data_IF_767657229277
#
_entry.id   IF_767657229277
#
_cell.length_a   1.000
_cell.length_b   1.000
_cell.length_c   1.000
_cell.angle_alpha   90.00
_cell.angle_beta   90.00
_cell.angle_gamma   90.00
#
_symmetry.space_group_name_H-M   'P 1'
#
loop_
_entity.id
_entity.type
_entity.pdbx_description
1 polymer ?
#
# COMPACT_ATOMS: atom_id res chain seq x y z
N UNK A 1 18.74 -15.15 -11.00
CA UNK A 1 17.39 -14.36 -10.95
C UNK A 1 17.11 -13.17 -10.93
N UNK A 2 16.15 -12.29 -11.86
CA UNK A 2 16.44 -10.86 -12.10
C UNK A 2 15.27 -10.95 -10.32
N UNK A 3 15.58 -9.57 -10.12
CA UNK A 3 14.74 -8.57 -8.59
C UNK A 3 13.59 -8.39 -8.72
N UNK A 4 12.64 -8.67 -8.11
CA UNK A 4 11.04 -8.31 -8.70
C UNK A 4 11.15 -7.04 -8.15
N UNK A 5 10.55 -6.39 -9.46
CA UNK A 5 9.36 -5.00 -9.67
C UNK A 5 8.48 -4.57 -8.85
N UNK A 6 9.18 -4.05 -7.30
CA UNK A 6 8.31 -3.62 -6.43
C UNK A 6 7.10 -2.15 -7.02
N UNK A 7 5.58 -2.32 -6.33
CA UNK A 7 4.80 -1.06 -6.82
C UNK A 7 4.52 -0.93 -5.33
N UNK A 8 4.43 0.35 -4.73
CA UNK A 8 4.08 0.54 -3.68
C UNK A 8 2.80 1.84 -4.08
N UNK A 9 1.54 0.90 -3.67
CA UNK A 9 0.34 1.62 -4.02
C UNK A 9 0.10 2.43 -3.07
N UNK A 10 -0.59 3.72 -3.30
CA UNK A 10 -0.47 4.51 -1.94
C UNK A 10 -1.81 5.62 -2.28
N UNK A 11 -2.92 5.12 -1.47
CA UNK A 11 -4.67 5.64 -1.89
C UNK A 11 -4.25 7.33 -1.54
N UNK A 12 -4.88 8.15 -1.80
CA UNK A 12 -4.59 9.37 -1.79
C UNK A 12 -6.06 10.67 -1.72
N UNK A 13 -6.34 10.81 -0.60
CA UNK A 13 -8.25 11.88 -0.84
C UNK A 13 -7.91 13.16 -0.20
N UNK A 14 -7.25 14.23 -0.46
CA UNK A 14 -7.00 15.44 0.11
C UNK A 14 -6.13 15.54 0.93
N UNK A 15 -4.85 14.99 0.28
CA UNK A 15 -3.52 14.85 1.35
C UNK A 15 -2.41 15.89 0.82
N UNK A 16 -3.27 17.38 0.36
CA UNK A 16 -1.76 18.52 0.29
C UNK A 16 -0.73 18.36 1.25
N UNK A 17 -1.24 18.07 2.15
CA UNK A 17 -0.54 18.57 3.77
C UNK A 17 0.79 17.62 3.85
N UNK A 18 0.45 16.25 3.22
CA UNK A 18 0.81 15.21 3.81
C UNK A 18 2.27 14.66 2.73
N UNK A 19 1.18 14.70 2.06
CA UNK A 19 2.43 13.82 0.19
C UNK A 19 4.22 14.45 0.23
N UNK A 20 3.80 16.24 0.61
CA UNK A 20 5.71 16.87 0.18
C UNK A 20 6.28 15.80 1.76
N UNK A 21 5.56 15.05 2.50
CA UNK A 21 6.77 14.94 3.73
C UNK A 21 6.69 13.33 3.31
N UNK A 22 5.68 12.70 2.80
CA UNK A 22 5.39 11.25 3.43
C UNK A 22 5.87 10.67 1.76
N UNK A 23 5.75 11.58 0.70
CA UNK A 23 6.41 11.20 -0.78
C UNK A 23 7.89 10.47 -0.63
N UNK A 24 9.29 11.76 0.02
CA UNK A 24 9.84 11.46 -0.12
C UNK A 24 10.43 9.95 0.31
N UNK A 25 10.43 9.79 1.54
CA UNK A 25 10.06 8.53 2.51
C UNK A 25 9.68 7.20 1.79
N UNK A 26 9.06 7.19 1.00
CA UNK A 26 8.33 6.14 -0.08
C UNK A 26 9.41 5.97 -1.28
N UNK A 27 10.17 7.12 -1.80
CA UNK A 27 11.35 6.49 -2.63
C UNK A 27 12.75 6.66 -1.94
N UNK A 28 12.68 6.79 -0.72
CA UNK A 28 13.98 6.41 0.16
C UNK A 28 13.89 4.85 0.39
N UNK A 29 12.28 4.67 0.84
CA UNK A 29 12.63 3.25 1.14
C UNK A 29 12.78 2.30 -0.07
N UNK A 30 12.19 2.42 -1.73
CA UNK A 30 12.74 1.93 -2.35
C UNK A 30 14.11 1.57 -2.71
N UNK A 31 14.28 3.00 -2.59
CA UNK A 31 16.18 2.78 -3.17
C UNK A 31 16.98 1.95 -1.89
N UNK A 32 16.45 1.86 -0.80
CA UNK A 32 16.92 1.19 0.34
C UNK A 32 16.83 -0.28 0.03
N UNK A 33 15.63 -0.87 -0.12
CA UNK A 33 15.44 -1.93 -0.73
C UNK A 33 16.04 -2.50 -1.92
N UNK A 34 16.41 -1.53 -2.88
CA UNK A 34 17.09 -2.05 -4.40
C UNK A 34 18.23 -2.19 -3.90
N UNK A 35 19.33 -0.84 -2.52
CA UNK A 35 20.39 -0.97 -2.42
C UNK A 35 20.95 -2.40 -1.67
N UNK A 36 19.70 -3.21 -0.92
CA UNK A 36 19.92 -4.47 -0.40
C UNK A 36 19.90 -5.58 -1.47
N UNK A 37 19.55 -5.10 -2.65
CA UNK A 37 19.40 -6.47 -3.60
C UNK A 37 17.92 -6.95 -3.36
N UNK A 38 17.32 -6.97 -2.60
CA UNK A 38 15.83 -7.37 -2.04
C UNK A 38 14.60 -7.11 -3.47
N UNK A 39 14.95 -6.08 -4.11
CA UNK A 39 13.65 -5.32 -5.12
C UNK A 39 15.13 -4.81 -6.30
N UNK A 40 14.12 -4.42 -7.49
CA UNK A 40 14.63 -3.62 -9.15
C UNK A 40 14.77 -2.66 -8.47
N UNK A 41 16.02 -1.64 -9.07
CA UNK A 41 15.73 -0.32 -9.52
C UNK A 41 14.75 0.39 -9.94
N UNK A 42 13.91 -0.83 -10.82
CA UNK A 42 12.91 -0.44 -12.00
C UNK A 42 11.45 0.22 -10.70
N UNK A 43 11.68 -0.45 -9.34
CA UNK A 43 10.18 -0.31 -8.63
C UNK A 43 10.20 1.21 -8.84
N UNK A 44 9.09 1.31 -8.36
CA UNK A 44 8.18 2.80 -8.35
C UNK A 44 6.79 2.86 -6.91
N UNK A 45 6.75 3.98 -6.72
CA UNK A 45 5.83 4.44 -5.95
C UNK A 45 4.42 4.72 -6.94
N UNK A 46 3.41 4.48 -6.61
CA UNK A 46 2.01 4.89 -7.41
C UNK A 46 1.29 5.33 -6.43
N UNK A 47 0.73 6.68 -6.73
CA UNK A 47 -0.19 7.61 -6.15
C UNK A 47 -1.58 7.42 -6.65
N UNK A 48 -2.14 6.96 -6.07
CA UNK A 48 -4.00 6.60 -6.67
C UNK A 48 -4.59 8.06 -6.18
N UNK A 49 -4.71 9.10 -6.46
CA UNK A 49 -5.83 10.05 -6.50
C UNK A 49 -7.35 10.16 -6.57
N UNK A 50 -8.26 9.75 -5.64
CA UNK A 50 -9.40 9.43 -5.51
C UNK A 50 -10.19 10.58 -5.79
N UNK A 51 -10.21 11.41 -6.38
CA UNK A 51 -10.85 12.76 -6.22
C UNK A 51 -10.60 13.47 -6.03
N UNK A 52 -9.24 13.65 -5.48
CA UNK A 52 -9.02 15.00 -4.24
C UNK A 52 -9.81 16.33 -5.09
N UNK A 53 -10.34 17.31 -3.65
CA UNK A 53 -10.33 18.75 -3.96
C UNK A 53 -9.43 19.64 -3.89
N UNK A 54 -8.48 19.19 -3.38
CA UNK A 54 -7.25 20.36 -3.09
C UNK A 54 -6.09 19.57 -3.93
N UNK A 55 -5.14 20.22 -3.80
CA UNK A 55 -3.68 20.40 -4.71
C UNK A 55 -3.05 18.87 -5.05
N UNK A 56 -4.13 17.83 -4.48
CA UNK A 56 -3.23 16.48 -4.10
C UNK A 56 -3.20 16.23 -5.34
N UNK A 57 -3.73 16.13 -6.71
CA UNK A 57 -3.20 15.72 -8.07
C UNK A 57 -1.96 16.76 -8.54
N UNK A 58 -1.90 17.92 -8.22
CA UNK A 58 -1.00 18.87 -8.89
C UNK A 58 0.27 18.50 -8.56
N UNK A 59 0.26 17.97 -6.78
CA UNK A 59 1.56 17.84 -6.39
C UNK A 59 1.47 16.43 -6.71
N UNK A 60 0.84 14.95 -7.12
CA UNK A 60 1.10 13.96 -7.52
C UNK A 60 1.83 14.09 -8.90
N UNK A 61 1.28 14.97 -9.78
CA UNK A 61 1.84 15.13 -11.20
C UNK A 61 3.09 16.22 -11.21
N UNK A 62 3.55 16.45 -10.48
CA UNK A 62 5.02 17.33 -9.76
C UNK A 62 6.07 16.55 -9.39
N UNK A 63 5.43 15.97 -8.67
CA UNK A 63 6.59 14.74 -8.16
C UNK A 63 6.88 13.27 -9.38
N UNK A 64 5.86 13.04 -9.88
CA UNK A 64 6.24 12.25 -11.35
C UNK A 64 6.96 12.96 -12.49
N UNK A 65 6.84 14.46 -12.65
CA UNK A 65 7.91 15.14 -13.34
C UNK A 65 8.77 15.18 -12.90
N UNK A 66 9.15 15.54 -12.26
CA UNK A 66 10.60 15.34 -11.19
C UNK A 66 11.54 14.31 -11.09
N UNK A 67 11.14 12.66 -10.96
CA UNK A 67 11.71 11.49 -10.86
C UNK A 67 10.70 10.60 -11.22
N UNK A 68 11.01 9.43 -12.54
CA UNK A 68 10.49 8.62 -13.01
C UNK A 68 10.03 7.33 -12.26
N UNK A 69 10.29 6.98 -11.15
CA UNK A 69 9.82 6.27 -9.83
C UNK A 69 8.50 6.27 -9.38
N UNK A 70 8.38 8.00 -9.63
CA UNK A 70 6.80 8.31 -9.21
C UNK A 70 5.97 7.79 -9.92
N UNK A 71 4.29 7.35 -9.96
CA UNK A 71 3.87 7.65 -10.64
C UNK A 71 2.18 7.55 -10.27
N UNK A 72 1.55 8.83 -11.23
CA UNK A 72 0.44 8.90 -10.73
C UNK A 72 -0.98 8.77 -11.57
N UNK A 73 -2.05 8.33 -10.89
CA UNK A 73 -3.82 8.08 -11.53
C UNK A 73 -4.49 8.87 -10.87
N UNK A 74 -5.55 9.21 -11.65
CA UNK A 74 -6.57 9.55 -10.75
C UNK A 74 -8.02 9.53 -11.51
N UNK A 75 -8.60 8.97 -10.13
CA UNK A 75 -10.46 8.78 -10.51
C UNK A 75 -10.90 10.42 -10.65
N UNK A 76 -12.05 10.01 -11.58
CA UNK A 76 -12.99 11.16 -11.75
C UNK A 76 -13.28 11.60 -10.50
N UNK A 77 -13.78 11.21 -9.57
CA UNK A 77 -14.39 11.55 -8.44
C UNK A 77 -13.68 10.46 -7.11
N UNK A 78 -14.05 10.52 -5.97
CA UNK A 78 -14.35 10.43 -4.60
C UNK A 78 -14.90 9.18 -4.78
N UNK A 79 -14.50 7.90 -4.90
CA UNK A 79 -14.51 5.90 -4.90
C UNK A 79 -14.64 5.25 -3.88
N UNK A 80 -13.87 5.75 -2.59
CA UNK A 80 -13.61 5.26 -1.70
C UNK A 80 -12.52 4.80 -1.34
N UNK A 81 -11.61 4.47 -0.08
CA UNK A 81 -10.45 3.96 -0.14
C UNK A 81 -9.99 2.59 -0.93
N UNK A 82 -10.57 1.94 -0.38
CA UNK A 82 -10.68 0.10 -1.02
C UNK A 82 -10.74 0.28 -2.66
N UNK A 83 -11.75 1.30 -3.36
CA UNK A 83 -11.46 1.61 -4.89
C UNK A 83 -10.67 2.12 -5.47
N UNK A 84 -9.94 3.51 -4.75
CA UNK A 84 -8.05 3.73 -4.71
C UNK A 84 -7.50 2.58 -4.93
N UNK A 85 -6.94 1.76 -3.75
CA UNK A 85 -6.26 0.78 -3.81
C UNK A 85 -6.32 -0.17 -4.79
N UNK A 86 -7.46 -0.51 -5.39
CA UNK A 86 -8.04 -1.84 -5.93
C UNK A 86 -7.93 -0.94 -7.71
N UNK A 87 -7.97 0.29 -7.85
CA UNK A 87 -7.60 1.06 -9.10
C UNK A 87 -6.06 0.83 -8.80
N UNK A 88 -4.92 1.08 -8.20
CA UNK A 88 -3.76 0.82 -8.24
C UNK A 88 -3.29 -0.59 -8.37
N UNK A 89 -3.83 -1.52 -7.40
CA UNK A 89 -3.41 -2.73 -7.89
C UNK A 89 -3.74 -3.19 -9.72
N UNK A 90 -5.09 -2.76 -10.20
CA UNK A 90 -5.41 -3.12 -11.42
C UNK A 90 -4.28 -2.31 -12.68
N UNK A 91 -4.02 -1.20 -12.01
CA UNK A 91 -2.75 -0.18 -12.88
C UNK A 91 -1.36 -1.21 -12.87
N UNK A 92 -0.89 -1.38 -11.61
CA UNK A 92 0.31 -1.95 -11.56
C UNK A 92 0.18 -3.50 -12.14
N UNK A 93 -0.89 -4.55 -12.23
CA UNK A 93 -1.05 -5.65 -12.90
C UNK A 93 -0.90 -5.21 -14.70
N UNK A 94 -1.89 -4.39 -14.92
CA UNK A 94 -2.13 -3.94 -16.77
C UNK A 94 -0.61 -3.80 -16.93
N UNK A 95 0.07 -3.11 -16.28
CA UNK A 95 1.69 -1.97 -16.16
C UNK A 95 2.10 -3.25 -17.36
N UNK A 96 2.20 -4.54 -16.82
CA UNK A 96 3.09 -5.77 -17.23
C UNK A 96 4.51 -5.54 -17.00
N UNK A 97 5.09 -4.41 -15.95
CA UNK A 97 6.40 -4.13 -14.97
C UNK A 97 6.22 -4.16 -13.73
N UNK A 98 4.85 -4.60 -13.45
CA UNK A 98 5.15 -4.70 -11.54
C UNK A 98 4.89 -6.13 -11.72
N UNK A 99 5.99 -7.15 -10.51
CA UNK A 99 6.39 -8.22 -10.12
C UNK A 99 5.22 -8.27 -8.49
N UNK A 100 5.46 -7.21 -7.67
CA UNK A 100 5.17 -7.15 -6.81
C UNK A 100 4.67 -5.85 -6.23
N UNK A 101 3.11 -5.58 -5.38
CA UNK A 101 2.73 -4.75 -4.80
C UNK A 101 2.68 -4.76 -3.43
N UNK A 102 2.88 -3.37 -2.63
CA UNK A 102 2.64 -3.13 -1.64
C UNK A 102 1.31 -2.24 -1.05
N UNK A 103 0.36 -2.24 -0.34
CA UNK A 103 -0.77 -1.04 -0.34
C UNK A 103 -0.33 -0.78 1.03
N UNK A 104 -0.04 0.87 1.30
CA UNK A 104 0.13 1.41 2.45
C UNK A 104 -0.63 2.88 2.45
N UNK A 105 -1.02 3.45 3.53
CA UNK A 105 -1.83 4.73 3.97
C UNK A 105 -0.59 5.75 3.18
N UNK A 106 -0.89 6.71 3.01
CA UNK A 106 -0.37 8.23 2.67
C UNK A 106 -0.02 8.38 3.94
N UNK A 107 -0.63 8.63 5.02
CA UNK A 107 -0.81 9.43 6.37
C UNK A 107 0.88 9.16 7.46
N UNK A 108 1.35 7.92 6.50
CA UNK A 108 2.34 7.99 7.51
C UNK A 108 2.35 7.13 9.02
N UNK A 109 1.32 6.47 9.01
CA UNK A 109 1.29 5.94 10.58
C UNK A 109 1.69 5.06 10.57
N UNK A 110 1.47 4.22 9.31
CA UNK A 110 1.95 2.78 9.08
C UNK A 110 3.35 3.14 9.36
N UNK A 111 4.16 1.79 9.47
CA UNK A 111 5.80 1.31 9.52
C UNK A 111 5.91 1.05 8.07
N UNK A 112 6.45 2.17 7.99
CA UNK A 112 7.10 1.69 6.76
C UNK A 112 8.51 0.47 6.47
N UNK A 113 9.56 0.88 7.60
CA UNK A 113 10.46 -0.46 7.64
C UNK A 113 9.47 -1.74 7.46
N UNK A 114 8.37 -1.80 7.90
CA UNK A 114 7.80 -3.14 7.87
C UNK A 114 7.82 -3.76 6.22
N UNK A 115 8.07 -3.15 5.11
CA UNK A 115 8.17 -3.58 3.78
C UNK A 115 9.35 -4.81 3.73
N UNK A 116 10.34 -4.13 4.78
CA UNK A 116 11.46 -5.11 4.33
C UNK A 116 11.30 -6.62 4.78
N UNK A 117 10.83 -6.43 6.13
CA UNK A 117 10.06 -8.36 6.35
C UNK A 117 8.62 -8.65 5.18
N UNK A 118 8.42 -8.00 4.48
CA UNK A 118 7.02 -7.68 3.52
C UNK A 118 8.07 -8.53 2.20
N UNK A 119 8.98 -7.89 2.02
CA UNK A 119 9.60 -8.18 1.07
C UNK A 119 10.36 -9.28 0.84
N UNK A 120 11.12 -9.85 2.53
CA UNK A 120 12.07 -10.67 2.24
C UNK A 120 11.10 -11.98 2.70
N UNK A 121 9.80 -11.84 2.95
CA UNK A 121 8.90 -12.92 3.29
C UNK A 121 8.57 -13.48 1.42
N UNK A 122 8.55 -12.94 0.69
CA UNK A 122 8.30 -12.91 -0.72
C UNK A 122 9.12 -13.27 -1.31
N UNK A 123 10.74 -13.11 -1.52
CA UNK A 123 11.79 -13.45 -1.70
C UNK A 123 12.02 -14.78 -1.35
N UNK A 124 12.52 -14.60 0.13
CA UNK A 124 13.28 -15.90 0.73
C UNK A 124 12.36 -17.08 1.37
N UNK A 125 11.03 -16.33 1.51
CA UNK A 125 9.81 -17.81 1.82
C UNK A 125 9.13 -18.16 1.16
N UNK A 126 8.94 -17.10 -0.12
CA UNK A 126 8.15 -17.83 -1.31
C UNK A 126 6.47 -17.35 -1.01
N UNK A 127 6.40 -16.42 -0.11
CA UNK A 127 5.03 -16.06 -0.05
C UNK A 127 4.55 -15.24 -0.54
N UNK A 128 3.10 -15.73 -1.25
CA UNK A 128 2.34 -14.84 -2.48
C UNK A 128 1.71 -13.99 -1.66
N UNK A 129 1.24 -14.22 -0.81
CA UNK A 129 0.65 -12.66 -0.13
C UNK A 129 1.31 -12.68 1.83
N UNK A 130 1.34 -11.15 2.14
CA UNK A 130 1.90 -11.16 3.23
C UNK A 130 0.64 -9.78 4.14
N UNK A 131 0.56 -9.90 5.04
CA UNK A 131 -0.53 -8.95 5.61
C UNK A 131 0.32 -8.17 6.73
N UNK A 132 0.14 -7.11 7.00
CA UNK A 132 0.78 -6.58 8.08
C UNK A 132 0.08 -6.43 9.21
N UNK A 133 0.18 -6.93 10.17
CA UNK A 133 -1.00 -6.94 11.62
C UNK A 133 0.00 -6.06 12.41
N UNK A 134 -0.80 -5.03 12.87
CA UNK A 134 -0.57 -4.11 14.18
C UNK A 134 -0.36 -4.86 15.35
N UNK A 135 1.18 -5.38 15.73
CA UNK A 135 1.04 -6.01 17.29
C UNK A 135 0.70 -5.41 18.22
N UNK A 136 0.68 -4.07 18.59
CA UNK A 136 0.00 -3.47 19.65
C UNK A 136 -0.98 -2.41 19.34
N UNK A 137 -2.20 -1.76 19.69
CA UNK A 137 -2.98 -0.59 20.14
C UNK A 137 -2.99 -0.40 21.04
N UNK A 138 -1.86 0.57 21.30
CA UNK A 138 -1.67 0.95 22.54
C UNK A 138 -2.92 2.49 22.99
N UNK A 139 -3.30 2.71 22.10
CA UNK A 139 -4.19 3.99 21.85
C UNK A 139 -5.77 3.76 21.65
N UNK A 140 -6.04 2.97 21.26
CA UNK A 140 -7.32 1.80 21.53
C UNK A 140 -8.30 1.68 23.39
N UNK A 141 -9.31 2.33 22.93
CA UNK A 141 -10.06 2.20 24.06
C UNK A 141 -10.73 0.74 24.18
N UNK A 142 -10.47 0.48 25.68
CA UNK A 142 -11.03 -1.01 25.53
C UNK A 142 -12.52 -1.34 25.19
N UNK A 143 -13.21 -0.71 25.13
CA UNK A 143 -14.37 -1.17 23.86
C UNK A 143 -14.56 -1.25 22.84
N UNK A 144 -13.43 -0.24 21.62
CA UNK A 144 -12.81 -0.56 20.35
C UNK A 144 -12.25 -1.82 20.27
N UNK A 145 -11.58 -2.33 21.07
CA UNK A 145 -10.91 -3.64 21.11
C UNK A 145 -11.83 -4.65 21.10
N UNK A 146 -12.43 -4.78 22.24
CA UNK A 146 -13.79 -5.76 22.26
C UNK A 146 -14.40 -5.77 21.02
N UNK A 147 -15.33 -4.80 20.87
CA UNK A 147 -15.62 -4.91 19.43
C UNK A 147 -15.48 -5.56 18.02
N UNK A 148 -13.77 -4.78 17.74
CA UNK A 148 -13.29 -5.15 16.89
C UNK A 148 -12.56 -7.08 16.65
N UNK A 149 -12.36 -6.94 18.18
CA UNK A 149 -12.22 -8.81 18.35
C UNK A 149 -13.52 -9.58 18.47
N UNK A 150 -14.19 -9.00 18.46
CA UNK A 150 -16.03 -9.89 18.46
C UNK A 150 -16.44 -9.92 16.72
N UNK A 151 -16.01 -9.08 16.38
CA UNK A 151 -16.32 -8.79 14.53
C UNK A 151 -14.95 -9.55 13.64
N UNK A 152 -14.01 -9.46 14.44
CA UNK A 152 -13.24 -10.47 13.48
C UNK A 152 -13.53 -12.34 14.19
N UNK A 153 -14.04 -12.82 15.31
CA UNK A 153 -14.30 -14.08 15.72
C UNK A 153 -15.19 -14.63 15.18
N UNK A 154 -16.68 -13.49 14.88
CA UNK A 154 -17.79 -13.71 14.29
C UNK A 154 -17.48 -13.86 12.58
N UNK A 155 -16.87 -13.46 11.64
CA UNK A 155 -16.61 -13.65 11.03
C UNK A 155 -15.84 -14.75 10.63
N UNK A 156 -14.77 -15.05 11.29
CA UNK A 156 -14.03 -16.36 11.08
C UNK A 156 -15.17 -17.45 11.07
N UNK A 157 -15.80 -17.54 12.19
CA UNK A 157 -17.09 -18.53 12.51
C UNK A 157 -17.97 -19.19 11.64
N UNK A 158 -18.13 -17.87 10.82
CA UNK A 158 -19.26 -17.64 9.38
C UNK A 158 -18.32 -18.13 8.41
N UNK A 159 -16.89 -18.27 8.33
CA UNK A 159 -16.29 -18.90 6.92
C UNK A 159 -16.51 -20.25 6.96
N UNK A 160 -16.27 -20.55 8.42
CA UNK A 160 -15.72 -22.03 8.55
C UNK A 160 -17.13 -22.98 8.73
N UNK A 161 -18.42 -22.03 8.33
CA UNK A 161 -19.51 -23.04 8.21
C UNK A 161 -20.02 -22.57 7.10
N UNK A 162 -19.23 -22.14 6.38
CA UNK A 162 -19.06 -22.09 4.93
C UNK A 162 -18.74 -23.55 4.00
N UNK A 163 -17.75 -23.72 4.60
CA UNK A 163 -17.12 -24.97 4.12
C UNK A 163 -17.86 -26.48 4.51
N UNK A 164 -18.75 -26.61 5.41
CA UNK A 164 -19.54 -28.00 5.87
C UNK A 164 -20.65 -27.81 5.04
N UNK A 165 -20.87 -27.02 3.92
CA UNK A 165 -21.74 -27.35 3.10
C UNK A 165 -21.57 -27.51 1.42
N UNK A 166 -20.68 -28.60 1.36
CA UNK A 166 -20.01 -29.17 0.07
C UNK A 166 -19.39 -30.30 0.39
#
# INVERSE_FOLDING_TARGET
>A
MSKPILWIVIPCYNEEQVLPITAPMFLEKIHSLAAQGLVSEKSRVLFVNDGSKDKTWELIQSFAAQDEHYIGISQSRNRGHQNAVLAGLMEALHSGSCDITISIDCDGQDDINAMDAMVDAYVNDGCEVVYGVRSKRDTDTFFKRFTAESFYNCLLYTSDAADDLT
#
